data_IF_566194215375
#
_entry.id   IF_566194215375
#
_cell.length_a   1.000
_cell.length_b   1.000
_cell.length_c   1.000
_cell.angle_alpha   90.00
_cell.angle_beta   90.00
_cell.angle_gamma   90.00
#
_symmetry.space_group_name_H-M   'P 1'
#
loop_
_entity.id
_entity.type
_entity.pdbx_description
1 polymer ?
#
# COMPACT_ATOMS: atom_id res chain seq x y z
N UNK A 1 0.56 -10.02 -1.79
CA UNK A 1 -0.06 -8.56 -2.25
C UNK A 1 0.54 -7.29 -2.24
N UNK A 2 1.64 -7.12 -1.08
CA UNK A 2 1.90 -5.97 -0.88
C UNK A 2 2.27 -4.71 -2.06
N UNK A 3 3.04 -5.78 -3.12
CA UNK A 3 4.19 -5.42 -4.22
C UNK A 3 3.31 -5.10 -5.11
N UNK A 4 1.94 -5.52 -5.45
CA UNK A 4 1.11 -5.40 -6.76
C UNK A 4 0.76 -3.85 -6.42
N UNK A 5 0.21 -3.64 -4.94
CA UNK A 5 0.17 -2.15 -4.57
C UNK A 5 0.66 -1.03 -4.79
N UNK A 6 2.05 -1.52 -4.92
CA UNK A 6 3.15 -0.60 -5.34
C UNK A 6 3.52 -0.10 -6.91
N UNK A 7 3.06 -1.21 -7.81
CA UNK A 7 3.03 -1.20 -9.30
C UNK A 7 1.70 -0.28 -9.30
N UNK A 8 0.35 -0.24 -8.60
CA UNK A 8 -0.69 0.19 -9.15
C UNK A 8 -0.66 1.88 -8.16
N UNK A 9 -0.07 2.27 -7.29
CA UNK A 9 0.44 3.29 -6.96
C UNK A 9 0.97 4.56 -8.08
N UNK A 10 2.16 3.62 -8.46
CA UNK A 10 3.32 3.86 -9.92
C UNK A 10 1.95 4.68 -10.58
N UNK A 11 1.03 3.39 -11.38
CA UNK A 11 0.22 4.37 -12.26
C UNK A 11 -1.02 5.07 -12.02
N UNK A 12 -0.96 5.40 -10.91
CA UNK A 12 -1.55 6.42 -10.48
C UNK A 12 -1.66 7.64 -10.17
N UNK A 13 -0.05 7.47 -9.88
CA UNK A 13 1.04 8.77 -10.30
C UNK A 13 1.12 9.57 -11.52
N UNK A 14 1.16 8.45 -12.25
CA UNK A 14 1.48 8.58 -13.83
C UNK A 14 0.29 9.26 -14.57
N UNK A 15 -0.99 8.45 -14.34
CA UNK A 15 -2.14 8.78 -14.55
C UNK A 15 -2.09 10.79 -13.74
N UNK A 16 -2.06 10.88 -12.82
CA UNK A 16 -2.18 11.85 -11.99
C UNK A 16 -1.45 13.22 -13.29
N UNK A 17 0.09 12.70 -13.33
CA UNK A 17 1.24 14.08 -13.78
C UNK A 17 -0.20 13.70 -15.45
N UNK A 18 -0.69 12.88 -15.91
CA UNK A 18 -1.08 13.32 -17.74
C UNK A 18 -2.14 13.95 -17.41
N UNK A 19 -3.06 13.80 -16.39
CA UNK A 19 -4.31 14.50 -16.13
C UNK A 19 -3.83 15.96 -16.05
N UNK A 20 -2.99 16.43 -15.25
CA UNK A 20 -2.61 17.59 -14.62
C UNK A 20 -1.75 18.22 -15.53
N UNK A 21 -0.41 18.13 -16.04
CA UNK A 21 0.38 18.77 -16.92
C UNK A 21 1.01 18.52 -18.22
N UNK A 22 -0.22 17.28 -18.60
CA UNK A 22 0.10 16.91 -20.20
C UNK A 22 -1.69 16.28 -20.49
N UNK A 23 -2.77 17.18 -20.45
CA UNK A 23 -3.98 17.04 -20.62
C UNK A 23 -4.54 16.14 -22.03
N UNK A 24 -3.76 16.54 -22.94
CA UNK A 24 -3.93 15.95 -23.91
C UNK A 24 -3.18 14.44 -24.05
N UNK A 25 -2.55 13.82 -23.20
CA UNK A 25 -2.29 12.66 -23.02
C UNK A 25 -3.51 11.68 -22.62
N UNK A 26 -4.16 12.31 -21.58
CA UNK A 26 -4.86 11.14 -20.47
C UNK A 26 -6.63 10.56 -21.67
N UNK A 27 -6.82 11.39 -23.18
CA UNK A 27 -7.78 10.70 -24.11
C UNK A 27 -6.78 9.48 -24.64
N UNK A 28 -5.70 9.20 -24.60
CA UNK A 28 -4.77 7.84 -24.61
C UNK A 28 -4.58 6.94 -23.63
N UNK A 29 -4.39 7.15 -22.64
CA UNK A 29 -4.85 6.70 -21.40
C UNK A 29 -5.63 5.46 -21.36
N UNK A 30 -7.06 5.86 -21.77
CA UNK A 30 -7.90 5.30 -21.62
C UNK A 30 -8.25 4.32 -22.93
N UNK A 31 -7.01 4.09 -23.63
CA UNK A 31 -7.16 3.54 -25.29
C UNK A 31 -6.53 1.84 -24.21
N UNK A 32 -7.71 0.86 -25.21
CA UNK A 32 -7.22 -0.66 -24.36
C UNK A 32 -5.94 -1.01 -24.71
N UNK A 33 -5.12 -0.42 -25.54
CA UNK A 33 -3.65 -0.80 -25.77
C UNK A 33 -3.36 -0.44 -24.68
N UNK A 34 -3.34 0.84 -24.23
CA UNK A 34 -2.35 1.37 -23.07
C UNK A 34 -3.01 0.90 -21.80
N UNK A 35 -4.03 0.53 -21.60
CA UNK A 35 -4.65 0.14 -20.38
C UNK A 35 -3.93 -1.79 -20.15
N UNK A 36 -4.19 -2.83 -21.58
CA UNK A 36 -3.46 -3.32 -21.33
C UNK A 36 -1.92 -3.56 -20.96
N UNK A 37 -1.07 -2.66 -21.34
CA UNK A 37 0.01 -1.90 -20.64
C UNK A 37 0.43 -2.10 -19.53
N UNK A 38 -0.67 -0.98 -18.66
CA UNK A 38 -0.75 -0.78 -17.19
C UNK A 38 -0.84 -2.26 -16.77
N UNK A 39 -1.63 -3.27 -17.11
CA UNK A 39 -2.18 -4.18 -16.55
C UNK A 39 -0.92 -5.21 -16.68
N UNK A 40 -0.15 -5.32 -17.80
CA UNK A 40 1.04 -6.11 -17.97
C UNK A 40 2.23 -5.52 -16.70
N UNK A 41 2.31 -4.22 -17.08
CA UNK A 41 3.23 -3.26 -15.72
C UNK A 41 3.33 -3.80 -14.29
N UNK A 42 1.94 -4.03 -14.21
CA UNK A 42 1.30 -4.15 -12.69
C UNK A 42 1.51 -6.02 -12.28
N UNK A 43 1.45 -6.50 -13.22
CA UNK A 43 1.64 -7.73 -13.01
C UNK A 43 3.11 -7.92 -12.66
N UNK A 44 3.95 -7.82 -13.84
CA UNK A 44 5.56 -7.78 -13.56
C UNK A 44 6.36 -7.43 -13.09
N UNK A 45 5.68 -6.13 -12.12
CA UNK A 45 6.30 -6.14 -10.77
C UNK A 45 6.06 -6.55 -9.77
N UNK A 46 5.15 -7.34 -9.75
CA UNK A 46 4.54 -7.99 -8.62
C UNK A 46 5.18 -9.12 -8.93
N UNK A 47 5.20 -9.83 -10.26
CA UNK A 47 5.98 -11.30 -10.49
C UNK A 47 7.12 -11.37 -10.19
N UNK A 48 8.17 -9.68 -10.52
CA UNK A 48 9.19 -9.57 -10.28
C UNK A 48 9.54 -10.13 -8.84
N UNK A 49 9.14 -9.09 -7.77
CA UNK A 49 9.09 -9.50 -6.20
C UNK A 49 8.82 -10.53 -5.96
N UNK A 50 7.97 -11.45 -6.72
CA UNK A 50 7.76 -12.86 -6.29
C UNK A 50 8.78 -13.60 -6.40
N UNK A 51 9.36 -13.41 -7.54
CA UNK A 51 10.47 -13.85 -8.02
C UNK A 51 11.53 -13.66 -7.22
N UNK A 52 11.74 -12.63 -6.69
CA UNK A 52 13.24 -11.77 -5.45
C UNK A 52 12.80 -13.00 -4.66
N UNK A 53 11.67 -12.96 -4.05
CA UNK A 53 11.49 -13.94 -2.91
C UNK A 53 11.30 -15.39 -3.38
N UNK A 54 11.48 -16.27 -4.20
CA UNK A 54 11.46 -17.64 -4.41
C UNK A 54 12.47 -17.99 -4.19
N UNK A 55 13.63 -17.06 -5.50
CA UNK A 55 14.99 -17.14 -5.42
C UNK A 55 15.69 -16.97 -4.40
N UNK A 56 15.60 -16.12 -3.52
CA UNK A 56 16.69 -15.78 -2.37
C UNK A 56 15.73 -15.76 -1.19
N UNK A 57 15.24 -15.72 -0.46
CA UNK A 57 14.28 -15.74 0.55
C UNK A 57 13.41 -16.89 0.73
N UNK A 58 13.38 -17.62 0.00
CA UNK A 58 12.35 -19.01 0.35
C UNK A 58 13.16 -19.57 1.21
N UNK A 59 12.31 -20.56 2.29
CA UNK A 59 13.19 -21.27 3.41
C UNK A 59 12.67 -22.67 2.25
N UNK A 60 14.54 -22.91 2.73
CA UNK A 60 14.04 -24.76 2.37
C UNK A 60 14.87 -25.24 3.93
N UNK A 61 14.85 -26.34 3.58
CA UNK A 61 14.62 -27.66 4.45
C UNK A 61 15.94 -27.13 5.56
N UNK A 62 16.95 -26.79 5.55
CA UNK A 62 17.79 -26.59 6.59
C UNK A 62 17.78 -24.93 7.24
N UNK A 63 16.58 -24.03 6.62
CA UNK A 63 16.51 -22.88 7.15
C UNK A 63 15.28 -22.89 8.17
N UNK A 64 14.58 -24.01 7.79
CA UNK A 64 13.38 -24.13 8.68
C UNK A 64 13.18 -24.78 9.95
N UNK A 65 14.55 -26.06 9.53
CA UNK A 65 14.87 -26.23 11.05
C UNK A 65 15.59 -25.46 12.28
N UNK A 66 16.09 -24.21 11.55
CA UNK A 66 17.05 -24.09 12.36
C UNK A 66 16.29 -22.41 13.09
N UNK A 67 14.61 -22.12 12.58
CA UNK A 67 14.09 -21.72 12.85
C UNK A 67 12.79 -22.40 13.63
N UNK A 68 12.61 -23.86 13.41
CA UNK A 68 11.61 -24.53 13.98
C UNK A 68 11.01 -24.66 15.53
N UNK A 69 12.25 -24.70 15.89
CA UNK A 69 12.25 -25.15 17.84
C UNK A 69 11.56 -23.56 18.11
N UNK A 70 12.30 -22.23 17.77
CA UNK A 70 11.66 -20.85 17.99
C UNK A 70 10.28 -20.76 17.76
N UNK A 71 9.36 -21.45 16.56
CA UNK A 71 8.16 -21.51 16.36
C UNK A 71 7.06 -22.47 17.06
N UNK A 72 7.87 -23.51 17.51
CA UNK A 72 7.25 -24.15 18.25
C UNK A 72 6.50 -23.20 19.79
N UNK A 73 8.05 -22.99 20.47
CA UNK A 73 8.34 -22.55 21.76
C UNK A 73 7.34 -21.14 21.59
N UNK A 74 7.33 -20.70 20.64
CA UNK A 74 6.22 -19.16 20.32
C UNK A 74 4.86 -19.22 19.96
N UNK A 75 4.59 -20.26 18.87
CA UNK A 75 3.68 -20.48 18.22
C UNK A 75 2.78 -21.49 18.89
N UNK A 76 3.59 -22.60 19.21
CA UNK A 76 3.19 -24.11 19.28
C UNK A 76 2.64 -24.93 17.77
N UNK A 77 3.41 -24.31 17.05
CA UNK A 77 3.88 -24.55 15.67
C UNK A 77 5.15 -24.73 15.44
N UNK A 78 4.41 -26.21 14.04
CA UNK A 78 5.87 -26.14 13.50
C UNK A 78 6.49 -25.40 12.15
N UNK A 79 7.45 -24.85 11.59
CA UNK A 79 7.67 -24.13 10.88
C UNK A 79 7.23 -24.70 9.56
N UNK A 80 7.65 -25.99 9.76
CA UNK A 80 6.89 -26.23 7.97
C UNK A 80 5.43 -26.48 7.67
N UNK A 81 4.29 -26.42 8.86
CA UNK A 81 2.90 -25.83 8.18
C UNK A 81 3.00 -24.68 8.25
N UNK A 82 4.01 -23.80 8.16
CA UNK A 82 3.33 -22.27 8.09
C UNK A 82 3.85 -21.78 6.94
N UNK A 83 3.50 -20.80 6.29
CA UNK A 83 3.75 -19.90 5.45
C UNK A 83 4.68 -18.74 5.43
N UNK A 84 5.95 -18.80 5.13
CA UNK A 84 7.25 -17.95 6.02
C UNK A 84 7.83 -17.09 4.80
N UNK A 85 8.62 -16.33 5.27
CA UNK A 85 9.79 -15.59 4.04
C UNK A 85 10.90 -15.71 4.64
N UNK A 86 11.93 -15.69 4.58
CA UNK A 86 12.96 -16.37 5.82
C UNK A 86 14.50 -15.84 4.98
N UNK A 87 15.25 -14.30 5.34
CA UNK A 87 15.73 -13.77 5.39
C UNK A 87 17.19 -14.08 5.89
N UNK A 88 17.78 -15.68 5.74
CA UNK A 88 18.83 -16.55 6.39
C UNK A 88 20.44 -15.43 6.74
N UNK A 89 21.01 -15.64 7.96
CA UNK A 89 21.83 -14.69 8.05
C UNK A 89 22.92 -15.73 8.95
N UNK A 90 22.61 -16.88 9.22
CA UNK A 90 23.13 -17.87 10.13
C UNK A 90 24.04 -18.97 9.19
N UNK A 91 24.49 -19.57 9.59
CA UNK A 91 25.54 -20.79 9.40
C UNK A 91 24.80 -22.28 10.04
N UNK A 92 24.46 -23.34 9.30
CA UNK A 92 25.42 -23.98 8.35
C UNK A 92 25.06 -23.77 6.90
N UNK A 93 23.73 -22.99 6.72
CA UNK A 93 23.25 -22.80 5.55
C UNK A 93 24.19 -22.42 4.32
N UNK A 94 23.89 -23.68 2.93
CA UNK A 94 25.00 -23.11 2.00
C UNK A 94 24.28 -21.72 1.76
N UNK A 95 25.43 -20.34 1.49
CA UNK A 95 24.95 -19.37 0.57
C UNK A 95 24.83 -18.64 1.50
N UNK A 96 24.27 -18.79 2.64
CA UNK A 96 23.42 -17.99 3.81
C UNK A 96 23.57 -17.01 3.38
N UNK A 97 24.99 -15.97 3.60
CA UNK A 97 25.37 -14.48 3.72
C UNK A 97 24.92 -14.32 2.83
N UNK A 98 24.68 -14.86 1.37
CA UNK A 98 24.79 -14.46 0.12
C UNK A 98 23.01 -14.06 -0.40
N UNK A 99 22.21 -15.14 -0.03
CA UNK A 99 21.37 -15.25 0.14
C UNK A 99 20.72 -14.03 1.10
N UNK A 100 20.45 -14.06 1.79
CA UNK A 100 20.13 -12.94 3.36
C UNK A 100 19.96 -11.76 2.67
N UNK A 101 21.67 -11.67 2.27
CA UNK A 101 22.54 -10.06 1.78
C UNK A 101 21.62 -10.24 0.78
N UNK A 102 21.51 -10.67 -0.71
CA UNK A 102 21.39 -10.13 -1.86
C UNK A 102 19.57 -9.99 -1.99
N UNK A 103 18.97 -11.38 -1.12
CA UNK A 103 17.34 -11.27 -1.62
C UNK A 103 16.79 -9.88 -0.58
N UNK A 104 17.37 -9.27 0.27
CA UNK A 104 17.01 -8.44 1.18
C UNK A 104 17.29 -6.75 0.35
N UNK A 105 18.69 -7.20 -0.08
CA UNK A 105 19.40 -5.66 -1.18
C UNK A 105 18.28 -5.86 -2.44
N UNK A 106 17.83 -6.62 -2.72
CA UNK A 106 17.27 -6.71 -4.02
C UNK A 106 15.59 -6.16 -4.06
N UNK A 107 15.06 -6.47 -2.48
CA UNK A 107 13.80 -6.09 -2.02
C UNK A 107 13.28 -4.68 -1.85
N UNK A 108 14.67 -4.24 -1.19
CA UNK A 108 14.82 -2.68 -0.47
C UNK A 108 15.05 -1.85 -1.84
N UNK A 109 16.05 -2.03 -2.49
CA UNK A 109 16.23 -1.49 -4.02
C UNK A 109 14.82 -1.30 -4.92
N UNK A 110 14.27 -2.76 -5.29
CA UNK A 110 12.80 -2.60 -5.62
C UNK A 110 11.61 -1.30 -5.15
N UNK A 111 11.91 -1.43 -3.79
CA UNK A 111 10.58 -0.75 -3.17
C UNK A 111 11.33 0.58 -3.09
N UNK A 112 12.75 1.39 -2.68
CA UNK A 112 13.38 2.73 -3.20
C UNK A 112 13.04 3.13 -4.01
N UNK A 113 13.41 2.34 -5.39
CA UNK A 113 12.90 2.47 -6.68
C UNK A 113 11.75 2.86 -6.76
N UNK A 114 10.53 2.00 -6.62
CA UNK A 114 9.32 2.81 -6.79
C UNK A 114 8.64 4.34 -5.61
N UNK A 115 9.37 4.36 -4.47
CA UNK A 115 9.25 5.37 -3.95
C UNK A 115 9.65 6.59 -4.53
N UNK A 116 10.70 6.72 -4.99
CA UNK A 116 11.88 7.51 -5.96
C UNK A 116 10.78 7.93 -7.13
N UNK A 117 10.59 7.01 -8.05
CA UNK A 117 9.68 7.39 -9.00
C UNK A 117 8.20 8.09 -8.21
N UNK A 118 7.56 7.26 -7.57
CA UNK A 118 6.41 8.40 -7.12
C UNK A 118 6.42 9.73 -6.58
N UNK A 119 7.54 9.94 -5.86
CA UNK A 119 7.93 11.25 -5.28
C UNK A 119 8.34 12.19 -6.25
N UNK A 120 9.38 11.99 -7.34
CA UNK A 120 9.60 12.15 -8.79
C UNK A 120 8.46 12.94 -9.35
N UNK A 121 7.17 11.99 -9.59
CA UNK A 121 5.99 12.04 -10.25
C UNK A 121 5.51 13.29 -8.98
N UNK A 122 4.88 12.63 -8.23
CA UNK A 122 4.66 13.79 -6.83
C UNK A 122 4.80 15.21 -7.07
N UNK A 123 6.50 15.65 -7.31
CA UNK A 123 7.35 16.47 -7.46
C UNK A 123 6.62 17.57 -8.70
N UNK A 124 6.68 16.69 -9.72
CA UNK A 124 6.74 17.24 -11.49
C UNK A 124 5.33 17.92 -10.67
N UNK A 125 3.96 17.16 -10.17
CA UNK A 125 2.91 17.52 -10.52
C UNK A 125 2.43 18.52 -9.46
N UNK A 126 3.75 19.09 -8.19
CA UNK A 126 3.60 20.42 -7.58
C UNK A 126 3.86 21.34 -8.12
N UNK A 127 5.07 21.07 -8.84
CA UNK A 127 5.79 22.21 -9.61
C UNK A 127 4.80 22.78 -10.66
N UNK A 128 4.44 21.61 -11.60
CA UNK A 128 3.22 22.36 -12.64
C UNK A 128 2.23 23.29 -11.60
N UNK A 129 1.85 22.45 -10.65
CA UNK A 129 0.26 23.13 -9.97
C UNK A 129 0.53 24.33 -9.53
N UNK A 130 2.19 24.88 -9.49
CA UNK A 130 2.73 26.22 -8.61
C UNK A 130 2.44 26.84 -9.77
N UNK A 131 3.02 26.86 -11.29
CA UNK A 131 3.25 27.51 -12.15
C UNK A 131 2.10 28.11 -13.10
N UNK A 132 1.09 27.51 -13.02
CA UNK A 132 -0.50 28.26 -13.43
C UNK A 132 -0.87 29.23 -12.65
N UNK A 133 -1.29 30.10 -13.46
CA UNK A 133 -2.43 30.96 -13.40
C UNK A 133 -3.83 30.63 -12.94
N UNK A 134 -4.38 30.11 -12.13
CA UNK A 134 -5.67 29.51 -12.01
C UNK A 134 -6.66 30.49 -11.81
N UNK A 135 -8.07 30.10 -12.05
CA UNK A 135 -9.05 30.60 -11.45
C UNK A 135 -9.22 30.41 -10.06
N UNK A 136 -10.29 30.61 -9.11
CA UNK A 136 -10.48 30.17 -7.77
C UNK A 136 -11.30 29.18 -7.59
N UNK A 137 -11.84 28.71 -8.68
CA UNK A 137 -12.54 27.61 -8.77
C UNK A 137 -11.67 26.11 -9.08
N UNK A 138 -10.71 26.38 -9.96
CA UNK A 138 -9.90 25.53 -10.47
C UNK A 138 -8.33 25.74 -9.37
N UNK A 139 -8.25 26.32 -8.75
CA UNK A 139 -7.24 26.35 -7.55
C UNK A 139 -8.08 25.79 -6.22
N UNK A 140 -9.02 25.56 -5.86
CA UNK A 140 -9.84 24.84 -4.99
C UNK A 140 -9.82 23.39 -5.41
N UNK A 141 -10.16 22.85 -6.93
CA UNK A 141 -9.73 21.73 -7.32
C UNK A 141 -8.47 21.16 -6.96
N UNK A 142 -7.45 21.54 -7.91
CA UNK A 142 -5.80 21.70 -7.45
C UNK A 142 -5.28 21.44 -5.99
N UNK A 143 -6.08 22.49 -5.13
CA UNK A 143 -5.26 21.89 -3.96
C UNK A 143 -6.02 20.81 -3.37
N UNK A 144 -7.32 20.27 -3.90
CA UNK A 144 -7.68 18.92 -2.90
C UNK A 144 -7.09 18.32 -3.88
N UNK A 145 -7.15 18.01 -5.05
CA UNK A 145 -5.76 17.29 -5.93
C UNK A 145 -4.34 16.83 -5.27
N UNK A 146 -3.47 18.16 -4.68
CA UNK A 146 -2.55 17.89 -3.74
C UNK A 146 -2.52 17.71 -2.75
N UNK A 147 -3.73 17.94 -1.74
CA UNK A 147 -3.69 17.40 -0.75
C UNK A 147 -3.99 15.76 -0.43
N UNK A 148 -4.47 15.04 -1.87
CA UNK A 148 -4.62 13.98 -2.26
C UNK A 148 -3.48 13.22 -2.64
N UNK A 149 -2.94 13.90 -3.38
CA UNK A 149 -1.15 13.44 -3.81
C UNK A 149 -0.12 13.61 -2.35
N UNK A 150 -0.23 14.22 -1.43
CA UNK A 150 0.62 14.14 -0.19
C UNK A 150 0.03 12.79 0.61
N UNK A 151 -1.59 12.34 0.72
CA UNK A 151 -1.71 11.79 1.65
C UNK A 151 -1.63 10.63 0.67
N UNK A 152 -1.75 10.61 -0.57
CA UNK A 152 -1.29 9.33 -1.08
C UNK A 152 0.21 8.76 -1.15
N UNK A 153 1.44 9.74 -1.16
CA UNK A 153 2.17 9.51 -1.08
C UNK A 153 2.63 9.40 0.64
N UNK A 154 1.72 9.73 1.58
CA UNK A 154 2.66 9.79 2.97
C UNK A 154 1.74 8.71 3.77
N UNK A 155 0.77 7.87 3.61
CA UNK A 155 0.20 6.62 3.81
C UNK A 155 0.98 5.63 3.50
N UNK A 156 0.92 5.32 2.12
CA UNK A 156 2.37 4.33 2.32
C UNK A 156 3.60 3.98 2.62
N UNK A 157 4.17 5.45 2.81
CA UNK A 157 5.04 5.16 3.44
C UNK A 157 5.18 4.75 4.88
N UNK A 158 4.00 5.31 5.47
CA UNK A 158 3.89 5.63 7.10
C UNK A 158 3.51 3.82 7.31
N UNK A 159 2.39 3.56 6.53
CA UNK A 159 1.80 2.37 7.00
C UNK A 159 2.39 1.05 5.95
N UNK A 160 3.20 1.31 5.38
CA UNK A 160 3.61 0.01 4.59
C UNK A 160 5.42 0.25 4.81
N UNK A 161 5.96 1.22 4.34
CA UNK A 161 7.33 1.22 3.80
C UNK A 161 8.34 0.80 5.19
N UNK A 162 7.90 2.44 5.72
CA UNK A 162 8.65 2.00 7.36
C UNK A 162 8.73 1.46 8.50
N UNK A 163 7.15 0.53 8.21
CA UNK A 163 7.08 -0.50 8.77
C UNK A 163 7.50 -1.98 8.63
N UNK A 164 7.59 -2.30 7.09
CA UNK A 164 8.49 -2.84 6.40
C UNK A 164 10.22 -3.09 6.77
N UNK A 165 10.65 -1.72 6.37
CA UNK A 165 11.71 -1.53 6.79
C UNK A 165 12.40 -1.63 7.98
N UNK A 166 11.21 -1.13 9.20
CA UNK A 166 12.26 -1.98 10.55
C UNK A 166 11.58 -3.62 10.73
N UNK A 167 11.14 -4.12 10.20
CA UNK A 167 10.55 -5.46 10.22
C UNK A 167 11.79 -6.16 9.42
N UNK A 168 12.41 -5.94 8.06
CA UNK A 168 13.40 -6.32 7.40
C UNK A 168 14.89 -6.25 8.04
N UNK A 169 15.19 -5.01 9.18
CA UNK A 169 16.59 -4.55 8.93
C UNK A 169 16.60 -4.52 10.72
N UNK A 170 15.58 -4.86 11.73
CA UNK A 170 15.68 -4.99 13.15
C UNK A 170 16.61 -6.25 13.26
N UNK A 171 16.84 -7.37 12.57
CA UNK A 171 17.31 -8.22 12.70
C UNK A 171 18.88 -8.34 12.78
N UNK A 172 19.54 -7.09 12.02
CA UNK A 172 21.09 -6.67 11.63
C UNK A 172 21.52 -6.47 12.97
N UNK A 173 20.28 -5.63 13.81
CA UNK A 173 20.87 -5.24 15.09
C UNK A 173 20.92 -5.89 16.39
N UNK A 174 20.71 -7.36 16.12
CA UNK A 174 20.53 -8.15 17.20
C UNK A 174 19.18 -8.68 17.84
N UNK A 175 18.38 -7.39 16.89
CA UNK A 175 16.83 -7.48 18.02
C UNK A 175 16.03 -8.97 18.14
N UNK A 176 15.73 -8.88 19.11
CA UNK A 176 14.55 -10.35 19.08
C UNK A 176 13.19 -10.34 19.06
N UNK A 177 12.48 -8.99 17.72
CA UNK A 177 11.23 -8.42 17.69
C UNK A 177 10.51 -9.77 17.02
N UNK A 178 10.43 -11.36 16.54
CA UNK A 178 10.10 -11.89 15.88
C UNK A 178 8.82 -12.09 16.66
N UNK A 179 8.12 -11.58 17.82
CA UNK A 179 6.50 -12.19 18.53
C UNK A 179 5.84 -10.64 17.79
N UNK A 180 6.66 -9.15 18.42
CA UNK A 180 6.06 -8.23 17.81
C UNK A 180 5.66 -8.08 16.13
N UNK A 181 6.73 -8.17 15.36
CA UNK A 181 7.09 -8.56 14.14
C UNK A 181 5.52 -9.44 13.35
N UNK A 182 5.82 -10.76 14.07
CA UNK A 182 4.57 -11.72 13.72
C UNK A 182 3.35 -11.10 14.00
N UNK A 183 2.95 -10.93 15.04
CA UNK A 183 1.42 -10.30 15.76
C UNK A 183 1.04 -8.94 15.73
N UNK A 184 2.37 -8.06 14.72
CA UNK A 184 1.63 -6.43 14.86
C UNK A 184 1.85 -5.84 13.51
N UNK A 185 2.91 -6.24 13.03
CA UNK A 185 3.85 -5.31 12.20
C UNK A 185 3.57 -6.01 10.49
N UNK A 186 3.53 -7.15 10.43
CA UNK A 186 2.86 -8.30 9.33
C UNK A 186 1.60 -7.90 9.22
N UNK A 187 1.07 -7.77 10.24
CA UNK A 187 -0.95 -7.85 10.06
C UNK A 187 -1.07 -6.21 9.72
N UNK A 188 -0.42 -5.52 10.30
CA UNK A 188 -0.37 -4.18 10.12
C UNK A 188 -0.51 -3.82 8.81
N UNK A 189 0.56 -4.11 8.26
CA UNK A 189 1.18 -3.71 6.73
C UNK A 189 -0.12 -4.54 5.99
N UNK A 190 -0.74 -5.66 6.81
CA UNK A 190 -1.69 -6.79 5.70
C UNK A 190 -2.83 -5.91 5.43
N UNK A 191 -3.22 -4.91 6.10
CA UNK A 191 -4.57 -4.16 5.90
C UNK A 191 -4.11 -3.07 5.42
N UNK A 192 -3.53 -2.90 5.04
CA UNK A 192 -2.74 -1.28 3.93
C UNK A 192 -3.65 -1.02 2.81
N UNK A 193 -3.83 -2.25 2.11
CA UNK A 193 -5.33 -2.26 1.44
C UNK A 193 -6.69 -1.59 1.44
N UNK A 194 -7.01 -1.98 2.75
CA UNK A 194 -8.51 -1.39 3.34
C UNK A 194 -7.92 0.12 3.59
N UNK A 195 -6.72 0.36 4.63
CA UNK A 195 -6.46 1.26 4.85
C UNK A 195 -6.71 2.63 3.97
N UNK A 196 -5.87 2.11 2.63
CA UNK A 196 -5.92 3.26 1.99
C UNK A 196 -7.21 4.18 1.34
N UNK A 197 -8.29 3.70 1.21
CA UNK A 197 -9.20 4.14 0.42
C UNK A 197 -9.65 5.00 1.56
N UNK A 198 -10.12 4.56 2.85
CA UNK A 198 -10.20 4.84 3.93
C UNK A 198 -9.79 6.29 4.69
N UNK A 199 -8.58 6.35 4.07
CA UNK A 199 -7.62 7.48 4.32
C UNK A 199 -8.00 8.61 3.39
N UNK A 200 -8.06 8.09 2.34
CA UNK A 200 -8.15 9.00 0.75
C UNK A 200 -9.63 9.69 0.87
N UNK A 201 -10.55 8.60 1.32
CA UNK A 201 -11.67 9.23 1.65
C UNK A 201 -12.03 10.36 2.72
N UNK A 202 -11.37 10.18 3.72
CA UNK A 202 -11.26 11.04 5.00
C UNK A 202 -10.38 12.60 4.49
N UNK A 203 -9.25 12.36 3.63
CA UNK A 203 -8.84 13.24 3.36
C UNK A 203 -9.39 14.43 2.39
N UNK A 204 -9.96 13.80 1.48
CA UNK A 204 -11.14 14.63 0.34
C UNK A 204 -12.36 15.38 1.10
N UNK A 205 -12.04 16.64 0.71
CA UNK A 205 -13.17 17.39 1.63
C UNK A 205 -14.48 17.50 0.98
N UNK A 206 -14.48 17.15 -0.72
CA UNK A 206 -15.68 16.90 -1.72
C UNK A 206 -16.46 15.49 -0.91
N UNK A 207 -15.66 14.21 -0.80
CA UNK A 207 -15.83 12.94 -0.44
C UNK A 207 -16.70 12.91 0.66
N UNK A 208 -15.59 13.48 1.72
CA UNK A 208 -16.49 13.16 3.31
C UNK A 208 -17.43 14.40 3.29
N UNK A 209 -17.86 15.58 2.50
CA UNK A 209 -18.97 16.12 2.53
C UNK A 209 -20.21 15.47 2.30
N UNK A 210 -20.25 14.51 0.83
CA UNK A 210 -20.81 13.99 0.46
C UNK A 210 -21.72 12.62 1.43
N UNK A 211 -20.24 11.58 1.88
CA UNK A 211 -20.66 11.02 3.12
C UNK A 211 -21.31 11.41 4.10
N UNK A 212 -21.26 12.54 4.55
CA UNK A 212 -21.87 13.19 5.98
C UNK A 212 -23.12 13.12 5.32
N UNK A 213 -23.46 13.68 4.19
CA UNK A 213 -24.33 14.79 4.07
C UNK A 213 -25.11 13.08 4.13
N UNK A 214 -24.84 12.19 3.08
CA UNK A 214 -25.78 11.27 3.02
C UNK A 214 -26.16 10.16 4.33
N UNK A 215 -25.40 10.16 4.93
CA UNK A 215 -25.56 9.90 6.70
C UNK A 215 -26.79 10.49 7.25
N UNK A 216 -26.29 12.36 6.87
CA UNK A 216 -27.69 12.88 7.80
C UNK A 216 -28.87 12.68 7.27
N UNK A 217 -29.12 12.60 5.52
CA UNK A 217 -29.98 12.52 4.92
C UNK A 217 -30.98 11.17 5.18
N UNK A 218 -30.10 10.04 5.71
CA UNK A 218 -30.66 8.97 5.89
C UNK A 218 -31.19 8.82 7.35
N UNK A 219 -30.05 9.36 8.60
CA UNK A 219 -31.09 9.90 9.84
C UNK A 219 -32.25 10.60 9.51
N UNK A 220 -32.42 11.64 8.85
CA UNK A 220 -33.74 12.72 8.87
C UNK A 220 -34.64 11.62 8.52
N UNK A 221 -34.34 10.55 7.41
CA UNK A 221 -35.50 10.39 6.72
C UNK A 221 -36.04 8.86 7.86
N UNK A 222 -34.66 8.49 8.65
CA UNK A 222 -35.12 7.29 9.78
C UNK A 222 -36.25 7.51 10.94
N UNK A 223 -35.53 8.98 10.89
CA UNK A 223 -36.30 9.81 12.10
C UNK A 223 -37.99 9.81 11.70
N UNK A 224 -37.88 10.88 10.09
CA UNK A 224 -39.43 10.79 9.88
C UNK A 224 -40.22 9.73 10.16
N UNK A 225 -39.75 8.38 9.58
CA UNK A 225 -40.04 7.21 9.49
C UNK A 225 -40.79 6.70 10.74
N UNK A 226 -39.69 6.73 11.66
CA UNK A 226 -40.21 6.78 13.08
C UNK A 226 -41.12 7.54 13.93
N UNK A 227 -40.90 8.37 13.34
CA UNK A 227 -42.20 9.66 14.25
C UNK A 227 -43.44 9.02 13.41
N UNK A 228 -43.84 8.53 11.96
CA UNK A 228 -44.66 8.28 11.31
C UNK A 228 -45.10 6.97 11.61
N UNK A 229 -44.71 6.48 12.12
CA UNK A 229 -44.97 5.46 12.68
C UNK A 229 -45.94 4.94 14.14
N UNK A 230 -44.92 6.55 15.12
CA UNK A 230 -45.70 6.52 15.87
C UNK A 230 -46.90 7.26 16.08
N UNK A 231 -46.86 7.95 15.17
CA UNK A 231 -48.06 9.32 15.03
C UNK A 231 -49.55 8.40 14.54
N UNK A 232 -49.44 7.45 13.73
CA UNK A 232 -50.40 6.70 12.50
C UNK A 232 -50.37 5.14 13.01
N UNK A 233 -49.59 4.79 14.34
CA UNK A 233 -49.84 3.27 14.82
C UNK A 233 -50.62 2.41 13.42
N UNK A 234 -49.55 2.32 12.35
CA UNK A 234 -49.37 1.64 11.06
C UNK A 234 -48.36 0.77 11.62
N UNK A 235 -49.18 -0.27 12.39
CA UNK A 235 -48.46 -2.22 12.38
C UNK A 235 -48.78 -2.88 11.06
N UNK A 236 -47.82 -3.31 10.85
CA UNK A 236 -47.06 -4.34 8.98
C UNK A 236 -48.65 -4.17 8.76
#
# INVERSE_FOLDING_TARGET
MCAYTYGILIVHFIYRYFAICKPYFITKFFKPRVLTIIVIFTFSYGTMWMAIIYQWLWPNDSSRYLVDQGFRETYGESSYNIPMILANYEWPIENWKTNGLVGMGLITINSVVALVIDSVLAWKIHSALRSYNLSSMIRKFHHNLLITLIAQTVVPIAATFIPSLIAWYYPFFGLKWGYFNNSFLIPFISFYPAIDPIVITFALTDYRTVIISYFIDRCETEEMKTILRSTFHIDA
#
